data_IF_640133726603
#
_entry.id   IF_640133726603
#
_cell.length_a   1.000
_cell.length_b   1.000
_cell.length_c   1.000
_cell.angle_alpha   90.00
_cell.angle_beta   90.00
_cell.angle_gamma   90.00
#
_symmetry.space_group_name_H-M   'P 1'
#
loop_
_entity.id
_entity.type
_entity.pdbx_description
1 polymer ?
#
# COMPACT_ATOMS: atom_id res chain seq x y z
N UNK A 1 9.93 -26.44 21.05
CA UNK A 1 9.41 -25.17 20.46
C UNK A 1 7.93 -24.82 20.09
N UNK A 2 7.25 -23.85 20.50
CA UNK A 2 5.83 -23.40 20.30
C UNK A 2 5.40 -22.46 19.90
N UNK A 3 4.29 -22.23 18.93
CA UNK A 3 3.35 -20.94 17.86
C UNK A 3 4.24 -19.55 19.09
N UNK A 4 3.88 -19.91 20.13
CA UNK A 4 4.40 -18.15 20.39
C UNK A 4 5.99 -18.09 20.50
N UNK A 5 6.87 -18.92 20.93
CA UNK A 5 8.16 -18.52 20.41
C UNK A 5 8.44 -18.00 18.79
N UNK A 6 7.82 -18.96 18.47
CA UNK A 6 8.00 -18.73 16.58
C UNK A 6 7.15 -17.30 16.36
N UNK A 7 6.13 -16.46 17.16
CA UNK A 7 5.77 -15.71 17.19
C UNK A 7 7.04 -14.16 17.61
N UNK A 8 7.79 -14.83 18.68
CA UNK A 8 8.61 -13.90 18.72
C UNK A 8 9.84 -13.30 18.46
N UNK A 9 10.11 -14.33 17.91
CA UNK A 9 11.86 -14.53 16.99
C UNK A 9 10.82 -13.96 16.06
N UNK A 10 9.59 -13.77 15.11
CA UNK A 10 9.22 -13.28 14.06
C UNK A 10 9.44 -11.44 14.37
N UNK A 11 8.86 -11.25 15.52
CA UNK A 11 8.79 -10.01 16.16
C UNK A 11 9.51 -9.06 16.43
N UNK A 12 11.03 -9.85 17.01
CA UNK A 12 12.11 -9.38 17.28
C UNK A 12 13.05 -9.12 15.58
N UNK A 13 13.12 -9.86 14.54
CA UNK A 13 13.54 -9.73 13.93
C UNK A 13 12.93 -8.55 13.13
N UNK A 14 11.47 -8.53 12.95
CA UNK A 14 11.01 -7.06 12.65
C UNK A 14 11.20 -5.80 13.61
N UNK A 15 11.29 -5.25 14.57
CA UNK A 15 11.34 -4.37 15.23
C UNK A 15 12.82 -4.39 15.56
N UNK A 16 13.47 -5.09 15.78
CA UNK A 16 15.13 -5.36 15.86
C UNK A 16 15.40 -4.64 16.94
N UNK A 17 14.43 -4.84 17.91
CA UNK A 17 14.60 -4.04 19.18
C UNK A 17 13.58 -4.96 19.80
N UNK A 18 13.91 -5.95 20.83
CA UNK A 18 13.64 -6.54 22.16
C UNK A 18 12.64 -5.94 22.61
N UNK A 19 12.55 -4.64 23.17
CA UNK A 19 11.51 -3.79 24.03
C UNK A 19 10.33 -3.65 23.17
N UNK A 20 10.13 -3.27 21.91
CA UNK A 20 9.44 -2.65 21.27
C UNK A 20 8.46 -4.04 20.48
N UNK A 21 9.84 -5.24 20.28
CA UNK A 21 8.62 -6.75 19.76
C UNK A 21 8.43 -7.33 21.15
N UNK A 22 8.56 -7.05 22.39
CA UNK A 22 7.37 -7.41 23.77
C UNK A 22 6.39 -6.76 23.47
N UNK A 23 6.57 -5.28 23.33
CA UNK A 23 5.05 -4.47 23.26
C UNK A 23 3.95 -5.05 21.98
N UNK A 24 4.78 -5.40 21.15
CA UNK A 24 3.92 -5.97 20.04
C UNK A 24 3.48 -7.09 20.25
N UNK A 25 3.90 -7.95 20.61
CA UNK A 25 3.37 -9.08 21.43
C UNK A 25 2.73 -9.49 22.48
N UNK A 26 2.33 -8.23 23.02
CA UNK A 26 1.65 -8.15 24.53
C UNK A 26 2.28 -8.65 25.87
N UNK A 27 3.66 -8.53 25.66
CA UNK A 27 4.61 -9.29 27.01
C UNK A 27 5.85 -8.46 27.50
N UNK A 28 6.07 -8.54 28.56
CA UNK A 28 7.25 -8.23 29.13
C UNK A 28 8.53 -8.49 28.27
N UNK A 29 9.32 -7.21 28.38
CA UNK A 29 10.41 -7.77 27.66
C UNK A 29 11.47 -9.06 28.29
N UNK A 30 12.03 -9.44 29.65
CA UNK A 30 12.14 -10.24 30.28
C UNK A 30 11.15 -12.19 29.68
N UNK A 31 10.42 -11.63 29.50
CA UNK A 31 9.75 -12.94 29.16
C UNK A 31 9.50 -13.53 27.61
N UNK A 32 9.75 -12.17 26.75
CA UNK A 32 10.28 -12.32 25.25
C UNK A 32 11.78 -12.95 25.42
N UNK A 33 12.53 -12.38 25.80
CA UNK A 33 14.02 -12.55 25.65
C UNK A 33 14.19 -14.25 26.44
N UNK A 34 13.56 -14.44 27.67
CA UNK A 34 13.77 -16.02 27.88
C UNK A 34 12.77 -16.90 26.96
N UNK A 35 12.21 -16.47 26.49
CA UNK A 35 11.40 -17.70 25.70
C UNK A 35 12.31 -17.69 24.10
N UNK A 36 12.72 -16.57 23.77
CA UNK A 36 13.99 -17.08 22.56
C UNK A 36 15.31 -17.61 23.23
N UNK A 37 15.72 -17.58 23.98
CA UNK A 37 16.94 -17.83 24.69
C UNK A 37 16.76 -19.27 24.95
N UNK A 38 15.30 -19.77 25.13
CA UNK A 38 15.28 -21.21 25.59
C UNK A 38 15.27 -21.78 24.25
N UNK A 39 13.98 -20.90 22.70
CA UNK A 39 14.50 -21.78 21.76
C UNK A 39 15.80 -21.84 20.63
N UNK A 40 16.58 -20.74 21.15
CA UNK A 40 17.75 -20.25 20.32
C UNK A 40 18.67 -21.42 21.46
N UNK A 41 18.94 -21.90 22.29
CA UNK A 41 19.19 -23.36 23.07
C UNK A 41 18.71 -24.72 22.55
N UNK A 42 17.33 -24.49 22.14
CA UNK A 42 16.32 -26.18 21.55
C UNK A 42 17.05 -26.16 20.52
N UNK A 43 17.50 -25.19 19.83
CA UNK A 43 17.99 -25.34 18.26
C UNK A 43 19.11 -25.18 18.16
N UNK A 44 20.06 -25.41 19.08
CA UNK A 44 21.75 -25.47 19.46
C UNK A 44 22.30 -24.28 18.45
N UNK A 45 21.50 -22.82 18.05
CA UNK A 45 21.83 -21.97 17.20
C UNK A 45 21.53 -20.83 17.89
N UNK A 46 22.31 -19.52 17.25
CA UNK A 46 22.15 -17.74 17.56
C UNK A 46 20.99 -17.47 16.91
N UNK A 47 20.13 -17.30 16.88
CA UNK A 47 19.02 -16.43 16.05
C UNK A 47 19.38 -14.83 15.83
N UNK A 48 19.64 -14.42 16.83
CA UNK A 48 19.76 -12.97 17.07
C UNK A 48 21.25 -12.62 17.92
N UNK A 49 22.37 -11.60 17.42
CA UNK A 49 23.29 -11.12 17.74
C UNK A 49 23.06 -9.75 18.47
N UNK A 50 23.28 -9.78 19.72
CA UNK A 50 22.75 -8.61 20.63
C UNK A 50 23.95 -8.04 20.73
N UNK A 51 23.98 -6.42 19.62
CA UNK A 51 24.37 -5.37 20.14
C UNK A 51 24.37 -4.43 20.78
N UNK A 52 25.52 -3.70 20.50
CA UNK A 52 25.11 -2.37 22.20
C UNK A 52 23.89 -1.43 21.98
N UNK A 53 23.32 -1.07 20.41
CA UNK A 53 22.35 -0.51 19.92
C UNK A 53 20.78 -0.98 19.41
N UNK A 54 21.60 -2.03 18.40
CA UNK A 54 20.47 -2.77 17.72
C UNK A 54 20.96 -4.20 18.04
N UNK A 55 20.01 -5.30 17.01
CA UNK A 55 19.75 -6.36 16.78
C UNK A 55 20.17 -6.64 15.64
N UNK A 56 20.88 -7.91 16.06
CA UNK A 56 20.57 -8.02 14.08
C UNK A 56 20.33 -9.05 13.95
N UNK A 57 19.81 -9.78 13.14
CA UNK A 57 19.67 -11.58 12.27
C UNK A 57 20.95 -12.55 12.13
N UNK A 58 21.38 -13.27 12.69
CA UNK A 58 22.36 -14.34 11.97
C UNK A 58 21.78 -14.79 11.03
N UNK A 59 22.92 -15.05 9.76
CA UNK A 59 22.60 -15.66 8.61
C UNK A 59 21.52 -16.78 8.71
N UNK A 60 21.86 -17.91 9.90
CA UNK A 60 21.12 -19.05 10.41
C UNK A 60 19.50 -18.42 10.77
N UNK A 61 19.55 -17.53 11.23
CA UNK A 61 18.60 -16.69 12.04
C UNK A 61 17.42 -16.32 11.06
N UNK A 62 18.19 -15.59 9.93
CA UNK A 62 16.88 -15.28 8.66
C UNK A 62 16.33 -16.65 8.08
N UNK A 63 16.78 -17.56 7.99
CA UNK A 63 16.52 -18.61 7.43
C UNK A 63 15.13 -19.61 8.11
N UNK A 64 15.44 -19.41 9.47
CA UNK A 64 14.58 -19.83 10.72
C UNK A 64 13.52 -18.68 11.19
N UNK A 65 13.56 -17.21 10.72
CA UNK A 65 12.91 -16.30 10.71
C UNK A 65 11.35 -16.32 9.45
N UNK A 66 12.42 -16.91 8.70
CA UNK A 66 11.75 -17.19 7.17
C UNK A 66 10.49 -18.34 7.49
N UNK A 67 11.18 -19.42 7.80
CA UNK A 67 10.41 -20.62 8.37
C UNK A 67 9.61 -20.49 9.67
N UNK A 68 9.91 -20.18 10.16
CA UNK A 68 8.27 -19.29 11.74
C UNK A 68 7.44 -18.80 10.70
N UNK A 69 7.86 -17.53 10.10
CA UNK A 69 6.88 -16.78 9.24
C UNK A 69 5.78 -17.56 8.31
N UNK A 70 6.37 -19.01 7.78
CA UNK A 70 5.45 -19.78 6.86
C UNK A 70 4.58 -20.57 8.11
N UNK A 71 5.52 -21.31 8.87
CA UNK A 71 4.50 -22.16 9.83
C UNK A 71 3.16 -20.97 10.68
N UNK A 72 3.68 -19.86 10.79
CA UNK A 72 2.84 -18.75 11.12
C UNK A 72 1.21 -18.96 10.49
N UNK A 73 2.03 -18.88 8.57
CA UNK A 73 0.95 -18.80 7.97
C UNK A 73 -0.31 -20.67 7.80
N UNK A 74 0.93 -21.13 7.86
CA UNK A 74 -0.43 -22.61 8.11
C UNK A 74 -0.96 -22.60 9.27
N UNK A 75 -0.52 -22.28 10.20
CA UNK A 75 -1.53 -21.90 11.08
C UNK A 75 -3.12 -21.11 11.22
N UNK A 76 -2.80 -19.95 10.39
CA UNK A 76 -4.09 -19.15 9.79
C UNK A 76 -4.50 -19.92 9.26
N UNK A 77 -4.25 -20.56 7.83
CA UNK A 77 -4.77 -21.53 6.73
C UNK A 77 -5.73 -22.77 7.62
N UNK A 78 -5.06 -23.39 8.76
CA UNK A 78 -5.78 -24.10 10.05
C UNK A 78 -7.57 -23.34 9.72
N UNK A 79 -7.48 -22.10 10.66
CA UNK A 79 -8.57 -21.16 11.01
C UNK A 79 -9.26 -20.84 9.86
N UNK A 80 -8.70 -20.57 8.28
CA UNK A 80 -9.89 -20.28 7.69
C UNK A 80 -9.91 -21.64 6.92
N UNK A 81 -9.59 -22.84 7.12
CA UNK A 81 -9.94 -24.36 6.55
C UNK A 81 -11.70 -24.36 7.30
N UNK A 82 -11.26 -24.32 8.90
CA UNK A 82 -12.53 -24.45 9.50
C UNK A 82 -13.90 -23.31 9.99
N UNK A 83 -13.70 -21.94 8.66
CA UNK A 83 -14.56 -21.40 8.56
C UNK A 83 -15.19 -22.14 7.07
N UNK A 84 -14.48 -23.03 6.65
CA UNK A 84 -14.76 -23.32 5.16
C UNK A 84 -16.25 -24.17 5.36
N UNK A 85 -16.65 -24.21 6.56
CA UNK A 85 -18.20 -25.17 6.70
C UNK A 85 -19.37 -24.03 6.82
N UNK A 86 -18.79 -22.68 6.12
CA UNK A 86 -19.70 -21.49 5.94
C UNK A 86 -19.59 -21.01 4.66
N UNK A 87 -20.64 -20.52 4.11
CA UNK A 87 -20.99 -19.58 2.87
C UNK A 87 -19.88 -18.69 2.73
N UNK A 88 -18.60 -18.83 1.81
CA UNK A 88 -17.43 -17.86 1.42
C UNK A 88 -18.34 -16.68 1.55
N UNK A 89 -19.52 -15.83 1.12
CA UNK A 89 -19.70 -14.68 0.92
C UNK A 89 -20.20 -14.23 2.10
N UNK A 90 -20.14 -14.58 3.25
CA UNK A 90 -20.75 -14.35 4.31
C UNK A 90 -19.98 -13.88 5.88
N UNK A 91 -20.53 -13.18 6.45
CA UNK A 91 -19.41 -12.38 7.39
C UNK A 91 -18.29 -11.60 7.05
N UNK A 92 -17.80 -10.90 7.61
CA UNK A 92 -16.91 -9.27 7.49
C UNK A 92 -15.81 -9.99 6.69
N UNK A 93 -15.55 -9.26 5.98
CA UNK A 93 -14.06 -9.65 5.10
C UNK A 93 -13.19 -8.44 5.05
N UNK A 94 -11.75 -8.17 5.75
CA UNK A 94 -11.35 -7.28 6.18
C UNK A 94 -10.03 -6.92 4.76
N UNK A 95 -10.62 -5.41 4.23
CA UNK A 95 -9.61 -5.37 3.27
C UNK A 95 -9.18 -3.96 3.75
N UNK A 96 -7.31 -4.12 3.37
CA UNK A 96 -6.78 -2.93 3.20
C UNK A 96 -6.61 -1.91 2.14
N UNK A 97 -6.65 -0.80 2.25
CA UNK A 97 -6.28 -0.04 0.94
C UNK A 97 -5.20 1.07 0.96
N UNK A 98 -4.22 0.94 -0.04
CA UNK A 98 -3.55 2.24 0.21
C UNK A 98 -3.98 3.60 0.00
N UNK A 99 -3.47 4.31 1.04
CA UNK A 99 -3.76 5.95 1.34
C UNK A 99 -3.96 6.90 -0.37
N UNK A 100 -3.41 6.54 -1.35
CA UNK A 100 -3.57 7.02 -2.53
C UNK A 100 -4.24 6.77 -3.58
N UNK A 101 -5.74 5.31 -3.01
CA UNK A 101 -6.38 4.61 -3.54
C UNK A 101 -7.59 4.62 -3.08
N UNK A 102 -7.66 4.88 -1.53
CA UNK A 102 -8.84 4.71 -1.09
C UNK A 102 -9.74 5.46 -1.16
N UNK A 103 -9.73 7.07 -0.99
CA UNK A 103 -10.59 7.91 -0.88
C UNK A 103 -11.26 8.07 -2.36
N UNK A 104 -10.88 7.31 -3.61
CA UNK A 104 -11.06 7.71 -4.48
C UNK A 104 -11.98 5.97 -5.06
N UNK A 105 -11.21 5.09 -4.22
CA UNK A 105 -12.23 3.96 -4.91
C UNK A 105 -13.18 3.66 -3.92
N UNK A 106 -12.64 3.82 -3.16
CA UNK A 106 -13.35 2.90 -1.36
C UNK A 106 -15.31 3.35 -1.23
N UNK A 107 -15.67 4.73 -1.66
CA UNK A 107 -16.82 5.55 -2.02
C UNK A 107 -17.87 4.42 -2.74
N UNK A 108 -17.07 4.16 -3.86
CA UNK A 108 -17.95 3.36 -5.13
C UNK A 108 -17.95 1.74 -4.88
N UNK A 109 -16.64 1.37 -4.50
CA UNK A 109 -16.56 0.35 -3.97
C UNK A 109 -17.55 -0.59 -3.22
N UNK A 110 -17.59 0.13 -1.96
CA UNK A 110 -18.48 -0.23 -0.96
C UNK A 110 -20.03 -0.24 -1.22
N UNK A 111 -20.40 0.93 -2.34
CA UNK A 111 -21.89 0.96 -2.97
C UNK A 111 -21.83 -0.75 -3.59
N UNK A 112 -21.38 -0.84 -4.73
CA UNK A 112 -21.20 -2.19 -5.14
C UNK A 112 -21.40 -2.90 -4.53
N UNK A 113 -20.46 -3.45 -3.19
CA UNK A 113 -20.28 -4.61 -2.55
C UNK A 113 -21.49 -4.61 -1.36
N UNK A 114 -21.97 -3.67 -1.24
CA UNK A 114 -23.33 -3.78 -0.58
C UNK A 114 -24.31 -4.05 -1.16
N UNK A 115 -24.55 -4.12 -2.81
CA UNK A 115 -25.63 -4.46 -3.85
C UNK A 115 -24.96 -5.69 -4.05
N UNK A 116 -24.02 -6.50 -4.36
CA UNK A 116 -23.78 -7.58 -5.30
C UNK A 116 -23.64 -8.92 -3.49
N UNK A 117 -23.22 -8.27 -2.48
CA UNK A 117 -22.79 -9.57 -1.49
C UNK A 117 -23.41 -8.90 -0.05
N UNK A 118 -24.42 -8.52 0.15
CA UNK A 118 -25.19 -7.50 1.13
C UNK A 118 -24.32 -8.35 2.97
N UNK A 119 -24.38 -9.90 2.71
CA UNK A 119 -23.85 -10.35 4.07
C UNK A 119 -22.35 -10.60 4.01
N UNK A 120 -21.57 -10.14 3.47
CA UNK A 120 -20.29 -9.63 3.31
C UNK A 120 -19.61 -8.22 3.32
N UNK A 121 -20.19 -7.94 4.44
CA UNK A 121 -19.59 -6.14 5.38
C UNK A 121 -18.28 -6.30 4.79
N UNK A 122 -17.32 -4.90 4.33
CA UNK A 122 -16.43 -5.06 4.81
C UNK A 122 -16.05 -4.20 5.95
N UNK A 123 -14.49 -4.59 6.60
CA UNK A 123 -14.04 -3.44 7.62
C UNK A 123 -12.71 -2.87 6.91
N UNK A 124 -12.84 -1.64 6.54
CA UNK A 124 -11.94 -1.09 5.76
C UNK A 124 -10.82 -0.55 6.55
N UNK A 125 -9.82 -0.68 6.49
CA UNK A 125 -8.43 -0.32 7.12
C UNK A 125 -7.54 0.33 5.66
N UNK A 126 -6.91 2.07 5.69
CA UNK A 126 -5.96 2.21 4.82
C UNK A 126 -5.02 2.50 5.87
N UNK A 127 -3.87 1.98 5.13
CA UNK A 127 -2.27 2.06 5.17
C UNK A 127 -1.04 2.19 4.32
N UNK A 128 -0.31 2.35 4.20
CA UNK A 128 1.09 2.30 3.86
C UNK A 128 1.16 1.03 3.41
N UNK A 129 1.90 0.50 2.09
CA UNK A 129 1.99 -0.33 1.29
C UNK A 129 2.85 -1.41 2.40
N UNK A 130 4.18 -1.34 3.01
CA UNK A 130 4.69 -2.22 3.70
C UNK A 130 3.71 -2.29 4.70
N UNK A 131 3.09 -1.79 5.42
CA UNK A 131 2.36 -2.20 6.09
C UNK A 131 0.94 -3.05 6.53
N UNK A 132 0.43 -2.95 4.71
CA UNK A 132 -0.85 -3.48 4.63
C UNK A 132 0.25 -5.28 4.17
N UNK A 133 1.17 -4.97 3.91
CA UNK A 133 2.05 -6.71 3.79
C UNK A 133 2.38 -7.38 4.54
N UNK A 134 2.37 -6.44 5.51
CA UNK A 134 2.45 -7.11 7.33
C UNK A 134 1.33 -7.29 7.94
N UNK A 135 0.31 -6.77 7.61
CA UNK A 135 -0.95 -6.90 8.38
C UNK A 135 -1.69 -7.84 7.25
N UNK A 136 -1.55 -8.34 6.21
CA UNK A 136 -2.05 -9.47 5.42
C UNK A 136 -0.78 -10.74 5.79
N UNK A 137 0.05 -10.74 6.00
CA UNK A 137 0.66 -12.11 7.10
C UNK A 137 0.53 -12.49 7.93
N UNK A 138 0.42 -11.59 8.47
CA UNK A 138 -0.25 -11.83 9.80
C UNK A 138 -1.41 -11.59 9.82
N UNK A 139 -2.09 -11.53 8.91
CA UNK A 139 -3.77 -12.21 8.98
C UNK A 139 -4.92 -11.52 9.93
N UNK A 140 -4.30 -10.04 10.01
CA UNK A 140 -4.91 -9.07 10.65
C UNK A 140 -5.66 -8.39 9.58
N UNK A 141 -5.83 -8.10 8.22
CA UNK A 141 -6.50 -8.42 7.11
C UNK A 141 -6.30 -9.47 6.03
N UNK A 142 -7.64 -9.32 5.21
CA UNK A 142 -7.62 -10.02 4.23
C UNK A 142 -7.09 -10.32 3.34
N UNK A 143 -7.40 -9.38 2.52
CA UNK A 143 -6.77 -9.07 1.19
C UNK A 143 -6.88 -7.28 1.03
N UNK A 144 -5.79 -6.76 0.06
CA UNK A 144 -5.31 -5.51 0.12
C UNK A 144 -5.37 -5.34 -1.78
N UNK A 145 -5.56 -3.45 -1.10
CA UNK A 145 -5.70 -3.19 -3.21
C UNK A 145 -4.73 -2.37 -2.96
N UNK A 146 -3.38 -2.21 -3.67
CA UNK A 146 -2.50 -1.68 -3.40
C UNK A 146 -1.89 -1.53 -4.99
N UNK A 147 -0.51 -0.92 -5.33
CA UNK A 147 0.10 -0.78 -6.93
C UNK A 147 1.57 -1.42 -6.20
N UNK A 148 1.62 -1.93 -7.60
CA UNK A 148 3.05 -2.26 -7.68
C UNK A 148 3.94 -1.11 -8.45
N UNK A 149 5.50 -1.49 -7.83
CA UNK A 149 5.63 -3.07 -7.60
C UNK A 149 5.86 -2.72 -5.71
N UNK A 150 6.09 -4.04 -5.15
CA UNK A 150 6.39 -4.07 -3.95
C UNK A 150 6.96 -5.63 -3.50
N UNK A 151 7.31 -6.19 -2.82
CA UNK A 151 7.91 -7.57 -2.61
C UNK A 151 6.62 -8.07 -2.84
N UNK A 152 6.61 -9.53 -3.23
CA UNK A 152 5.46 -10.52 -3.38
C UNK A 152 5.63 -11.34 -2.17
N UNK A 153 6.69 -11.79 -2.30
CA UNK A 153 6.32 -13.27 -1.54
C UNK A 153 5.38 -13.50 -0.47
N UNK A 154 4.91 -14.68 -0.18
CA UNK A 154 4.15 -15.22 0.36
C UNK A 154 2.73 -14.50 -0.16
N UNK A 155 2.42 -13.85 -1.16
CA UNK A 155 1.27 -13.21 -1.77
C UNK A 155 0.92 -13.84 -2.66
N UNK A 156 -0.36 -13.66 -3.06
CA UNK A 156 -0.75 -13.47 -4.62
C UNK A 156 -1.61 -12.43 -5.57
N UNK A 157 -1.31 -12.08 -6.01
CA UNK A 157 -1.78 -10.65 -6.83
C UNK A 157 -2.55 -10.74 -8.22
N UNK A 158 -3.69 -10.38 -8.35
CA UNK A 158 -4.34 -10.16 -9.24
C UNK A 158 -5.00 -8.39 -9.64
N UNK A 159 -4.28 -8.17 -10.90
CA UNK A 159 -4.25 -6.97 -11.44
C UNK A 159 -5.82 -6.68 -12.10
N UNK A 160 -6.01 -5.12 -11.24
CA UNK A 160 -7.26 -4.65 -11.55
C UNK A 160 -7.22 -3.66 -12.73
N UNK A 161 -6.42 -2.39 -12.62
CA UNK A 161 -6.63 -1.82 -13.38
C UNK A 161 -4.81 -0.89 -13.62
N UNK A 162 -5.12 -0.03 -14.68
CA UNK A 162 -3.93 0.81 -15.06
C UNK A 162 -4.22 2.11 -15.14
N UNK A 163 -3.88 2.88 -13.80
CA UNK A 163 -4.17 4.11 -13.51
C UNK A 163 -3.30 5.24 -14.04
N UNK A 164 -3.31 5.68 -15.41
CA UNK A 164 -2.31 7.15 -15.88
C UNK A 164 -2.15 8.02 -14.54
N UNK A 165 -0.76 8.60 -14.84
CA UNK A 165 -0.55 9.78 -14.00
C UNK A 165 -1.04 11.35 -14.64
N UNK A 166 -1.24 12.50 -13.86
CA UNK A 166 -1.65 13.94 -14.63
C UNK A 166 -0.39 15.17 -13.25
N UNK A 167 -0.19 15.63 -14.71
CA UNK A 167 0.69 17.22 -13.86
C UNK A 167 -0.39 18.04 -13.47
N UNK A 168 -0.54 18.23 -11.89
CA UNK A 168 -1.28 19.13 -11.50
C UNK A 168 -0.70 20.70 -11.08
N UNK A 169 -1.02 21.48 -11.35
CA UNK A 169 -0.48 23.00 -11.02
C UNK A 169 -1.54 23.80 -10.90
N UNK A 170 -1.03 25.08 -10.10
CA UNK A 170 -2.11 26.36 -10.03
C UNK A 170 -2.91 26.44 -11.48
N UNK A 171 -4.01 27.44 -11.59
CA UNK A 171 -4.54 27.89 -13.04
C UNK A 171 -3.87 29.12 -12.79
N UNK A 172 -3.77 29.56 -14.39
CA UNK A 172 -2.69 30.56 -14.98
C UNK A 172 -1.46 29.80 -14.91
N UNK A 173 -1.06 28.72 -14.43
CA UNK A 173 0.50 28.38 -14.69
C UNK A 173 0.90 28.36 -16.21
N UNK A 174 2.22 28.63 -16.67
CA UNK A 174 2.15 28.70 -17.94
C UNK A 174 2.26 27.41 -18.73
N UNK A 175 2.24 26.15 -18.14
CA UNK A 175 1.80 24.98 -19.06
C UNK A 175 1.01 24.40 -18.96
N UNK A 176 -0.46 25.42 -18.23
CA UNK A 176 -2.08 24.94 -18.22
C UNK A 176 -2.26 24.81 -19.81
N UNK A 177 -1.88 25.30 -20.42
CA UNK A 177 -2.68 25.35 -22.12
C UNK A 177 -1.67 24.58 -22.91
N UNK A 178 -0.74 23.82 -22.43
CA UNK A 178 0.16 22.62 -23.10
C UNK A 178 -1.05 21.46 -23.35
N UNK A 179 -1.04 20.31 -24.85
CA UNK A 179 -1.67 19.99 -25.14
C UNK A 179 -1.06 18.04 -23.92
N UNK A 180 0.14 18.43 -23.86
CA UNK A 180 1.32 17.21 -22.79
C UNK A 180 2.22 17.86 -22.57
N UNK A 181 2.67 17.18 -21.18
CA UNK A 181 4.27 17.70 -20.75
C UNK A 181 5.07 16.48 -20.89
N UNK A 182 6.05 16.76 -20.92
CA UNK A 182 7.46 16.07 -21.31
C UNK A 182 8.12 15.49 -19.38
N UNK A 183 8.12 14.35 -19.17
CA UNK A 183 8.48 14.16 -17.80
C UNK A 183 9.43 15.21 -17.29
N UNK A 184 10.77 15.11 -18.44
CA UNK A 184 11.67 15.66 -18.12
C UNK A 184 11.33 17.97 -17.53
N UNK A 185 10.56 17.63 -17.97
CA UNK A 185 10.00 19.14 -17.80
C UNK A 185 9.68 19.39 -16.62
N UNK A 186 9.59 18.31 -15.31
CA UNK A 186 9.13 18.47 -13.54
C UNK A 186 10.69 19.24 -13.05
N UNK A 187 11.76 18.90 -13.59
CA UNK A 187 12.61 19.33 -12.88
C UNK A 187 13.35 20.74 -12.88
N UNK A 188 12.57 21.73 -14.29
CA UNK A 188 12.39 23.19 -13.56
C UNK A 188 11.21 23.60 -13.28
N UNK A 189 10.63 23.18 -12.38
CA UNK A 189 9.69 23.42 -11.26
C UNK A 189 10.09 23.25 -9.91
N UNK A 190 8.84 23.30 -8.66
CA UNK A 190 8.93 23.58 -7.52
C UNK A 190 7.62 21.81 -7.38
N UNK A 191 8.42 20.96 -6.78
CA UNK A 191 7.72 19.76 -7.31
C UNK A 191 7.13 19.34 -5.42
N UNK A 192 6.18 19.29 -5.41
CA UNK A 192 5.05 18.80 -4.01
C UNK A 192 5.21 17.14 -4.43
N UNK A 193 5.46 16.50 -3.41
CA UNK A 193 6.06 14.55 -3.08
C UNK A 193 4.80 14.48 -2.23
N UNK A 194 4.85 13.79 -2.51
CA UNK A 194 4.19 12.96 -0.84
C UNK A 194 5.35 12.41 -0.03
N UNK A 195 4.90 12.10 1.25
CA UNK A 195 6.47 11.70 1.97
C UNK A 195 7.28 10.20 1.95
N UNK A 196 7.90 9.75 2.91
CA UNK A 196 8.02 8.50 2.62
C UNK A 196 7.58 7.53 2.86
N UNK A 197 7.44 6.84 2.80
CA UNK A 197 6.58 5.76 2.92
C UNK A 197 5.07 5.59 2.02
N UNK A 198 4.83 6.25 1.58
CA UNK A 198 3.90 6.05 0.02
C UNK A 198 4.23 5.58 -1.33
N UNK A 199 3.80 4.74 -1.37
CA UNK A 199 4.52 4.23 -2.59
C UNK A 199 4.23 4.54 -3.94
N UNK A 200 3.56 5.62 -4.44
CA UNK A 200 3.03 6.76 -5.12
C UNK A 200 4.33 8.13 -5.10
N UNK A 201 4.97 8.15 -4.58
CA UNK A 201 5.99 8.98 -4.06
C UNK A 201 7.13 8.34 -4.96
N UNK A 202 7.50 6.68 -4.74
CA UNK A 202 8.23 6.16 -5.73
C UNK A 202 8.29 6.13 -6.91
N UNK A 203 6.44 5.58 -7.60
CA UNK A 203 6.17 6.24 -8.53
C UNK A 203 6.29 7.17 -8.75
N UNK A 204 6.21 8.89 -8.91
CA UNK A 204 6.50 9.95 -9.13
C UNK A 204 8.01 10.54 -9.70
N UNK A 205 9.21 9.46 -8.61
CA UNK A 205 10.37 9.71 -8.64
C UNK A 205 11.01 8.80 -9.74
N UNK A 206 10.51 7.84 -10.21
CA UNK A 206 10.54 7.20 -11.37
C UNK A 206 10.00 7.76 -12.30
N UNK A 207 9.34 8.50 -12.67
CA UNK A 207 8.84 9.03 -13.89
C UNK A 207 10.24 10.29 -13.94
N UNK A 208 10.83 10.75 -13.02
CA UNK A 208 11.78 12.15 -13.25
C UNK A 208 12.64 11.77 -12.10
N UNK A 209 13.45 10.92 -12.45
CA UNK A 209 15.05 10.52 -11.87
C UNK A 209 15.60 11.14 -10.91
N UNK A 210 15.59 12.43 -11.78
CA UNK A 210 16.58 13.50 -11.51
C UNK A 210 15.79 14.69 -9.74
N UNK A 211 14.60 14.06 -9.97
CA UNK A 211 14.09 14.81 -8.65
C UNK A 211 14.63 14.41 -7.05
N UNK A 212 14.99 13.02 -7.24
CA UNK A 212 15.72 12.37 -6.05
C UNK A 212 17.11 13.73 -5.54
N UNK A 213 17.62 13.97 -6.83
CA UNK A 213 18.69 15.14 -6.39
C UNK A 213 18.69 16.19 -5.14
N UNK A 214 17.28 16.23 -6.17
CA UNK A 214 16.88 17.90 -5.69
C UNK A 214 16.65 17.60 -4.08
N UNK A 215 16.08 16.35 -4.04
CA UNK A 215 15.60 16.12 -2.33
C UNK A 215 16.59 15.84 -1.29
N UNK A 216 17.82 15.70 -1.43
CA UNK A 216 19.14 15.39 -0.95
C UNK A 216 19.64 16.99 -0.73
N UNK A 217 19.71 17.55 -1.72
CA UNK A 217 20.17 19.26 -1.47
C UNK A 217 19.78 20.06 -0.84
N UNK A 218 19.45 20.06 0.20
CA UNK A 218 18.63 21.57 0.62
C UNK A 218 19.43 22.41 1.32
N UNK A 219 19.77 23.31 -0.05
CA UNK A 219 20.60 24.61 1.00
C UNK A 219 19.44 25.63 0.07
N UNK A 220 18.36 26.02 0.65
CA UNK A 220 17.28 27.14 0.16
C UNK A 220 16.11 26.77 0.11
N UNK A 221 14.94 27.45 0.15
CA UNK A 221 13.57 27.40 0.54
C UNK A 221 13.06 26.12 -0.52
N UNK A 222 12.92 24.78 0.08
CA UNK A 222 12.59 23.90 -0.73
C UNK A 222 12.50 23.29 -1.98
N UNK A 223 13.15 22.94 -2.85
CA UNK A 223 12.38 22.96 -4.26
C UNK A 223 11.29 21.38 -4.17
N UNK A 224 11.17 20.42 -3.47
CA UNK A 224 9.95 19.82 -3.24
C UNK A 224 10.01 20.11 -1.17
N UNK A 225 8.04 19.79 -1.87
CA UNK A 225 7.72 19.87 0.17
C UNK A 225 7.26 18.20 -0.13
N UNK A 226 6.84 18.12 1.29
CA UNK A 226 6.57 16.71 1.75
C UNK A 226 5.01 16.86 2.64
N UNK A 227 4.06 16.31 1.61
CA UNK A 227 3.10 15.86 2.40
C UNK A 227 2.74 14.71 2.86
N UNK A 228 1.44 14.64 3.94
CA UNK A 228 0.75 13.39 4.28
C UNK A 228 0.31 12.76 3.51
N UNK A 229 -0.32 13.98 2.38
CA UNK A 229 -1.92 13.27 1.54
C UNK A 229 -1.43 14.35 0.46
N UNK A 230 -2.31 13.12 -0.68
CA UNK A 230 -2.50 14.07 -1.81
C UNK A 230 -3.57 15.33 -1.50
N UNK A 231 -4.52 15.47 -0.33
CA UNK A 231 -5.50 16.51 -0.15
C UNK A 231 -4.67 16.96 0.03
N UNK A 232 -3.70 17.40 1.07
CA UNK A 232 -2.49 18.47 1.40
C UNK A 232 -2.25 19.18 0.67
N UNK A 233 -1.58 17.81 -0.38
CA UNK A 233 -0.87 18.70 -1.66
C UNK A 233 -1.38 19.45 -2.81
N UNK A 234 -2.59 18.77 -3.32
CA UNK A 234 -3.53 19.67 -4.00
C UNK A 234 -3.56 21.17 -3.48
N UNK A 235 -4.02 20.94 -2.11
CA UNK A 235 -4.08 22.15 -1.52
C UNK A 235 -2.93 23.28 -1.60
N UNK A 236 -1.82 22.73 -1.48
CA UNK A 236 -0.79 23.65 -1.60
C UNK A 236 -0.27 23.36 -3.04
N UNK A 237 -0.60 23.14 -4.22
CA UNK A 237 -0.50 23.57 -5.80
C UNK A 237 -1.50 24.62 -5.74
N UNK A 238 -2.61 24.38 -4.93
CA UNK A 238 -3.67 25.42 -5.42
C UNK A 238 -3.46 26.78 -4.82
N UNK A 239 -2.63 26.93 -3.60
CA UNK A 239 -2.25 28.20 -3.15
C UNK A 239 -0.71 28.54 -4.05
N UNK A 240 -0.29 27.93 -5.17
CA UNK A 240 0.74 28.83 -5.82
C UNK A 240 2.49 27.96 -5.93
N UNK A 241 2.32 27.11 -4.51
CA UNK A 241 3.53 27.18 -3.72
C UNK A 241 4.50 26.38 -5.01
N UNK A 242 4.30 25.32 -5.88
CA UNK A 242 4.33 24.63 -7.21
C UNK A 242 3.58 23.43 -7.85
N UNK A 243 3.96 22.61 -8.46
CA UNK A 243 3.41 21.73 -9.03
C UNK A 243 3.54 20.05 -8.34
N UNK A 244 2.44 19.36 -8.88
CA UNK A 244 2.66 18.01 -8.42
C UNK A 244 2.29 17.26 -9.53
N UNK A 245 2.23 15.50 -8.98
CA UNK A 245 2.27 14.95 -10.41
C UNK A 245 0.62 14.18 -9.51
N UNK A 246 -0.33 13.42 -10.04
CA UNK A 246 -1.47 13.03 -9.20
C UNK A 246 -1.77 11.60 -9.72
N UNK A 247 -2.35 10.71 -9.46
CA UNK A 247 -2.93 9.79 -9.83
C UNK A 247 -4.24 10.02 -10.67
N UNK A 248 -4.64 9.46 -11.29
CA UNK A 248 -6.22 10.13 -12.86
C UNK A 248 -7.20 10.01 -11.84
N UNK A 249 -7.44 9.13 -11.00
CA UNK A 249 -8.58 8.44 -10.18
C UNK A 249 -8.99 10.17 -9.11
N UNK A 250 -8.08 10.54 -8.38
CA UNK A 250 -7.50 11.39 -7.85
C UNK A 250 -7.94 12.83 -8.33
N UNK A 251 -8.14 12.88 -9.90
CA UNK A 251 -8.84 14.41 -10.59
C UNK A 251 -9.74 13.73 -10.73
N UNK A 252 -11.00 15.19 -10.42
CA UNK A 252 -12.13 15.09 -10.77
C UNK A 252 -12.71 16.09 -11.78
N UNK A 253 -12.97 15.93 -13.05
CA UNK A 253 -13.56 16.96 -13.89
C UNK A 253 -14.23 17.97 -12.80
N UNK A 254 -13.79 19.08 -13.46
CA UNK A 254 -14.59 20.40 -13.39
C UNK A 254 -15.63 20.50 -14.07
N UNK A 255 -17.16 19.97 -12.73
CA UNK A 255 -18.11 20.55 -13.67
C UNK A 255 -18.66 22.08 -13.29
N UNK A 256 -18.36 22.50 -14.39
CA UNK A 256 -19.21 24.06 -14.41
C UNK A 256 -19.86 24.29 -13.05
N UNK A 257 -19.40 24.95 -12.14
CA UNK A 257 -21.01 25.09 -11.02
C UNK A 257 -20.93 23.89 -10.09
N UNK A 258 -19.58 23.33 -9.53
CA UNK A 258 -19.09 22.10 -8.24
C UNK A 258 -18.36 23.09 -7.36
N UNK A 259 -19.46 23.62 -6.45
CA UNK A 259 -18.56 24.25 -4.93
C UNK A 259 -17.93 23.32 -4.72
N UNK A 260 -16.29 23.20 -4.82
CA UNK A 260 -15.52 22.63 -3.94
C UNK A 260 -14.01 23.02 -4.30
N UNK A 261 -13.27 22.68 -3.29
CA UNK A 261 -11.65 23.52 -3.34
C UNK A 261 -10.98 23.04 -4.52
N UNK A 262 -11.11 22.60 -5.66
CA UNK A 262 -10.43 22.49 -7.00
C UNK A 262 -11.66 23.47 -8.20
N UNK A 263 -12.41 24.39 -7.43
CA UNK A 263 -13.27 25.16 -8.62
C UNK A 263 -12.45 26.31 -9.34
N UNK A 264 -11.79 25.95 -10.12
CA UNK A 264 -10.82 27.04 -10.63
C UNK A 264 -9.69 27.17 -10.41
N UNK A 265 -9.40 26.82 -9.73
CA UNK A 265 -7.91 27.24 -9.05
C UNK A 265 -6.62 25.94 -9.20
N UNK A 266 -6.80 24.87 -9.57
CA UNK A 266 -6.23 23.93 -10.36
C UNK A 266 -6.26 23.66 -11.99
N UNK A 267 -5.53 23.72 -12.46
CA UNK A 267 -5.43 22.81 -13.93
C UNK A 267 -4.65 21.50 -13.73
N UNK A 268 -5.05 20.85 -14.90
CA UNK A 268 -4.22 19.27 -14.99
C UNK A 268 -4.10 19.42 -16.62
N UNK A 269 -2.66 18.80 -16.87
CA UNK A 269 -2.17 18.58 -18.22
C UNK A 269 -1.54 17.16 -18.45
N UNK A 270 -2.46 16.37 -19.14
CA UNK A 270 -1.75 14.90 -19.16
C UNK A 270 -0.20 14.41 -19.55
N UNK A 271 0.92 13.88 -18.97
CA UNK A 271 2.09 13.58 -20.05
C UNK A 271 2.00 13.20 -21.31
N UNK A 272 2.89 13.34 -22.23
CA UNK A 272 3.47 12.59 -23.09
C UNK A 272 3.47 11.08 -22.95
N UNK A 273 3.48 10.88 -24.32
CA UNK A 273 3.63 8.98 -24.38
C UNK A 273 5.31 8.51 -24.59
N UNK A 274 5.31 7.59 -23.80
CA UNK A 274 4.69 6.90 -22.87
C UNK A 274 3.89 7.05 -21.85
N UNK A 275 2.38 7.77 -21.62
CA UNK A 275 2.36 7.96 -20.48
C UNK A 275 2.05 7.27 -19.17
N UNK A 276 3.15 7.88 -17.93
CA UNK A 276 3.20 6.65 -16.60
C UNK A 276 2.02 6.66 -15.82
N UNK A 277 2.00 5.43 -15.75
CA UNK A 277 0.83 5.07 -14.78
C UNK A 277 1.69 4.20 -14.01
N UNK A 278 0.81 3.96 -12.93
CA UNK A 278 0.75 3.07 -11.64
C UNK A 278 -0.23 1.24 -12.21
N UNK A 279 0.32 0.21 -11.81
CA UNK A 279 -0.47 -0.96 -11.97
C UNK A 279 -1.03 -1.16 -10.55
N UNK A 280 -2.75 -0.91 -10.70
CA UNK A 280 -3.27 -1.40 -9.37
C UNK A 280 -3.80 -2.56 -9.37
N UNK A 281 -3.56 -3.34 -8.16
CA UNK A 281 -3.83 -5.21 -7.87
C UNK A 281 -4.84 -5.04 -6.40
N UNK A 282 -5.43 -6.37 -6.69
CA UNK A 282 -5.70 -7.34 -5.40
C UNK A 282 -4.73 -7.75 -5.23
N UNK A 283 -4.23 -7.89 -3.47
CA UNK A 283 -3.34 -9.02 -2.63
C UNK A 283 -3.90 -9.67 -1.96
N UNK A 284 -3.61 -10.90 -1.64
CA UNK A 284 -4.17 -12.02 -0.58
C UNK A 284 -3.07 -12.77 -0.17
N UNK A 285 -3.12 -13.13 0.96
CA UNK A 285 -1.99 -14.26 1.43
C UNK A 285 -2.37 -15.66 0.35
N UNK A 286 -1.10 -16.33 0.21
CA UNK A 286 -1.48 -17.97 -0.60
C UNK A 286 -2.62 -18.43 0.53
N UNK A 287 -2.24 -18.81 1.83
CA UNK A 287 -3.18 -19.36 2.55
C UNK A 287 -4.32 -18.51 2.92
N UNK A 288 -5.04 -18.37 2.23
CA UNK A 288 -6.76 -17.22 1.95
C UNK A 288 -7.25 -17.92 1.13
N UNK A 289 -8.61 -18.71 2.09
CA UNK A 289 -9.45 -19.88 0.80
C UNK A 289 -10.51 -19.22 0.65
N UNK A 290 -10.94 -18.00 0.98
CA UNK A 290 -12.21 -17.29 0.25
C UNK A 290 -12.44 -16.68 -1.03
N UNK A 291 -12.07 -17.96 -2.22
CA UNK A 291 -11.69 -17.23 -3.31
C UNK A 291 -12.71 -16.48 -4.13
N UNK A 292 -13.97 -17.19 -3.17
CA UNK A 292 -15.00 -16.15 -4.31
C UNK A 292 -15.39 -14.85 -3.65
N UNK A 293 -14.78 -14.99 -2.40
CA UNK A 293 -14.80 -13.20 -1.90
C UNK A 293 -13.73 -12.10 -2.63
N UNK A 294 -12.70 -12.75 -2.94
CA UNK A 294 -11.70 -11.92 -4.29
C UNK A 294 -12.40 -12.11 -5.17
N UNK A 295 -13.30 -13.06 -6.19
CA UNK A 295 -13.78 -12.46 -7.34
C UNK A 295 -14.90 -11.77 -6.92
N UNK A 296 -15.76 -11.19 -6.04
CA UNK A 296 -16.97 -10.63 -5.89
C UNK A 296 -15.99 -8.99 -5.76
N UNK A 297 -14.84 -8.88 -4.76
CA UNK A 297 -14.29 -7.89 -4.98
C UNK A 297 -13.49 -7.05 -6.37
N UNK A 298 -13.33 -8.32 -7.16
CA UNK A 298 -12.50 -7.66 -8.36
C UNK A 298 -13.81 -7.45 -9.18
N UNK A 299 -15.14 -7.66 -9.51
CA UNK A 299 -16.43 -8.10 -9.79
C UNK A 299 -17.04 -6.45 -9.65
N UNK A 300 -16.85 -6.16 -8.27
CA UNK A 300 -17.48 -5.22 -7.49
C UNK A 300 -16.42 -4.20 -8.33
N UNK A 301 -14.89 -3.82 -8.66
CA UNK A 301 -14.21 -3.05 -8.71
C UNK A 301 -14.32 -2.93 -10.54
N UNK A 302 -14.56 -4.23 -10.93
CA UNK A 302 -14.60 -3.74 -12.65
C UNK A 302 -16.05 -2.80 -12.63
N UNK A 303 -16.99 -3.04 -11.77
CA UNK A 303 -18.44 -2.35 -12.05
C UNK A 303 -18.20 -0.88 -11.57
N UNK A 304 -17.02 -0.61 -11.03
CA UNK A 304 -16.88 0.78 -10.46
C UNK A 304 -17.12 1.34 -11.36
N UNK A 305 -17.29 2.89 -11.81
CA UNK A 305 -17.15 3.55 -12.48
C UNK A 305 -15.63 4.30 -11.93
N UNK A 306 -14.77 4.60 -13.03
CA UNK A 306 -12.52 4.91 -12.55
C UNK A 306 -12.73 5.42 -13.34
N UNK A 307 -12.80 7.07 -13.79
CA UNK A 307 -12.99 7.57 -14.94
C UNK A 307 -10.89 7.61 -15.23
N UNK A 308 -11.11 7.54 -16.55
CA UNK A 308 -9.55 7.59 -17.18
C UNK A 308 -8.22 6.10 -16.78
N UNK A 309 -9.14 5.30 -16.08
CA UNK A 309 -8.20 4.63 -15.55
C UNK A 309 -8.32 3.29 -16.80
N UNK A 310 -7.42 2.39 -16.92
CA UNK A 310 -7.21 1.19 -18.25
C UNK A 310 -7.68 -0.26 -17.18
N UNK A 311 -9.01 -0.12 -17.03
CA UNK A 311 -9.61 -1.73 -16.73
C UNK A 311 -8.85 -2.73 -17.39
N UNK A 312 -7.84 -3.83 -16.57
CA UNK A 312 -7.33 -4.86 -17.20
C UNK A 312 -8.55 -6.15 -17.39
N UNK A 313 -8.55 -6.94 -18.47
CA UNK A 313 -9.55 -8.07 -18.74
C UNK A 313 -9.26 -9.21 -17.51
N UNK A 314 -9.83 -9.58 -17.08
CA UNK A 314 -9.43 -10.39 -15.55
C UNK A 314 -9.75 -11.87 -16.72
N UNK A 315 -8.05 -12.17 -16.03
CA UNK A 315 -7.96 -13.83 -16.11
C UNK A 315 -9.09 -14.43 -16.28
N UNK A 316 -9.94 -15.13 -16.61
CA UNK A 316 -10.94 -16.31 -16.52
C UNK A 316 -9.97 -16.98 -15.63
N UNK A 317 -10.43 -17.44 -14.55
CA UNK A 317 -9.87 -18.58 -13.77
C UNK A 317 -9.92 -19.46 -14.25
N UNK A 318 -8.50 -20.59 -14.93
CA UNK A 318 -8.39 -21.27 -15.56
C UNK A 318 -8.53 -22.51 -14.26
N UNK A 319 -9.49 -23.25 -14.08
CA UNK A 319 -9.59 -24.57 -13.29
C UNK A 319 -8.46 -25.30 -13.33
#
# INVERSE_FOLDING_TARGET
MTLTELKYIVAVARERHFGRAAEACFVSQPTLSVAIKKLEDELNVQIFERGTSEVSVTPIGEQIVTQAQRVLEQTLAIKEIAKQGKDPLVGPLRLGVIYTIGPYLLPTLVKQMIKAVPQMPLMLQENYTLKLIELLKQGEIDVAIMALPFPETGLMVRPLYDEPFVVAMPSGHAWENRPKIDPDDLKQETMLLLGSGHCFRDHVLGVCPELMRFSQNADGIQKTFEGSSLETIRHMVASGVGITVLPRMSVHEVKPHAAGIDAGLLSYVPFDEPVPDRRVVLAWRKSFTRMPAIDAISDAIAACDLPGVRKLDMPVAVN
#
